data_IF_319524538778
#
_entry.id   IF_319524538778
#
_cell.length_a   1.000
_cell.length_b   1.000
_cell.length_c   1.000
_cell.angle_alpha   90.00
_cell.angle_beta   90.00
_cell.angle_gamma   90.00
#
_symmetry.space_group_name_H-M   'P 1'
#
loop_
_entity.id
_entity.type
_entity.pdbx_description
1 polymer ?
#
# COMPACT_ATOMS: atom_id res chain seq x y z
N UNK A 1 -3.21 8.71 -13.10
CA UNK A 1 -1.95 8.17 -12.57
C UNK A 1 -1.57 7.98 -11.34
N UNK A 2 -0.98 6.98 -11.16
CA UNK A 2 -0.11 6.83 -9.43
C UNK A 2 0.30 7.57 -9.13
N UNK A 3 -0.93 8.26 -7.93
CA UNK A 3 -0.54 9.42 -6.65
C UNK A 3 0.53 8.80 -6.04
N UNK A 4 1.52 9.70 -5.20
CA UNK A 4 2.10 8.84 -3.63
C UNK A 4 1.34 9.82 -2.43
N UNK A 5 0.87 9.48 -1.56
CA UNK A 5 0.46 9.94 -0.44
C UNK A 5 1.45 9.84 0.82
N UNK A 6 1.86 10.26 1.13
CA UNK A 6 2.71 10.86 2.66
C UNK A 6 1.30 10.71 4.00
N UNK A 7 2.18 9.60 5.02
CA UNK A 7 1.30 9.42 6.01
C UNK A 7 2.23 9.05 7.25
N UNK A 8 2.72 10.24 7.64
CA UNK A 8 3.11 10.38 8.80
C UNK A 8 2.97 9.20 9.61
N UNK A 9 3.04 8.49 10.44
CA UNK A 9 2.83 7.11 11.90
C UNK A 9 2.29 8.41 13.27
N UNK A 10 3.41 9.68 13.40
CA UNK A 10 2.94 10.20 14.58
C UNK A 10 3.82 9.87 16.12
N UNK A 11 3.79 8.21 15.86
CA UNK A 11 4.26 7.37 16.87
C UNK A 11 5.90 7.12 16.48
N UNK A 12 6.80 6.83 17.60
CA UNK A 12 8.26 6.49 17.03
C UNK A 12 8.19 5.38 17.29
N UNK A 13 7.05 4.46 17.61
CA UNK A 13 7.19 2.96 17.88
C UNK A 13 6.76 2.04 16.54
N UNK A 14 6.64 2.88 15.00
CA UNK A 14 6.47 2.32 13.79
C UNK A 14 7.64 2.46 13.26
N UNK A 15 8.30 0.98 13.69
CA UNK A 15 9.65 1.00 13.28
C UNK A 15 9.73 -0.17 11.69
N UNK A 16 8.59 -0.67 11.66
CA UNK A 16 8.84 -1.64 10.58
C UNK A 16 7.38 -1.90 10.04
N UNK A 17 7.26 -2.43 8.77
CA UNK A 17 5.98 -2.62 7.80
C UNK A 17 4.91 -3.71 8.81
N UNK A 18 5.33 -4.50 9.97
CA UNK A 18 4.50 -5.52 10.50
C UNK A 18 3.80 -4.17 11.23
N UNK A 19 4.31 -3.47 12.10
CA UNK A 19 3.28 -2.45 12.84
C UNK A 19 2.27 -1.66 12.14
N UNK A 20 2.31 -2.14 11.08
CA UNK A 20 1.34 -1.31 10.05
C UNK A 20 0.11 -2.05 9.44
N UNK A 21 0.22 -3.42 9.72
CA UNK A 21 -0.44 -4.66 8.70
C UNK A 21 -1.81 -4.99 9.76
N UNK A 22 -2.45 -5.35 8.64
CA UNK A 22 -3.46 -6.66 9.81
C UNK A 22 -4.54 -6.62 11.05
N UNK A 23 -4.77 -4.80 10.99
CA UNK A 23 -5.41 -4.65 12.33
C UNK A 23 -6.88 -4.88 12.46
N UNK A 24 -7.73 -5.02 11.04
CA UNK A 24 -9.12 -4.73 11.19
C UNK A 24 -9.21 -6.18 10.69
N UNK A 25 -10.15 -6.44 12.04
CA UNK A 25 -11.28 -7.88 11.36
C UNK A 25 -12.43 -7.81 10.73
N UNK A 26 -12.31 -8.36 9.61
CA UNK A 26 -13.58 -7.35 9.00
C UNK A 26 -14.75 -8.47 9.74
N UNK A 27 -14.99 -9.65 10.29
CA UNK A 27 -16.14 -10.02 10.86
C UNK A 27 -16.79 -9.71 12.46
N UNK A 28 -15.54 -9.37 12.53
CA UNK A 28 -15.60 -8.57 14.14
C UNK A 28 -16.65 -6.88 13.63
N UNK A 29 -16.12 -6.67 13.12
CA UNK A 29 -16.89 -5.02 12.46
C UNK A 29 -17.91 -4.94 11.51
N UNK A 30 -18.31 -6.50 11.27
CA UNK A 30 -19.26 -6.53 9.80
C UNK A 30 -20.10 -5.27 10.15
N UNK A 31 -20.77 -5.57 11.46
CA UNK A 31 -21.93 -4.59 11.26
C UNK A 31 -22.01 -3.40 11.03
N UNK A 32 -20.81 -2.61 10.87
CA UNK A 32 -20.21 -1.11 10.96
C UNK A 32 -20.08 -1.11 9.13
N UNK A 33 -20.29 -2.10 8.57
CA UNK A 33 -20.11 -1.80 7.05
C UNK A 33 -21.47 -1.93 6.21
N UNK A 34 -21.28 -1.51 5.02
CA UNK A 34 -22.25 -1.38 4.28
C UNK A 34 -22.62 -2.63 3.85
N UNK A 35 -23.45 -3.32 2.98
CA UNK A 35 -23.52 -4.55 2.58
C UNK A 35 -22.19 -5.13 1.34
N UNK A 36 -21.94 -3.78 0.70
CA UNK A 36 -21.56 -3.63 -0.44
C UNK A 36 -20.12 -3.62 -0.58
N UNK A 37 -19.78 -2.40 0.85
CA UNK A 37 -18.46 -2.07 1.33
C UNK A 37 -17.82 -3.92 1.75
N UNK A 38 -18.26 -4.42 2.75
CA UNK A 38 -18.30 -5.63 3.69
C UNK A 38 -18.09 -6.81 2.03
N UNK A 39 -18.85 -7.26 1.02
CA UNK A 39 -18.44 -7.92 0.29
C UNK A 39 -17.42 -7.71 -0.39
N UNK A 40 -16.87 -6.20 -1.00
CA UNK A 40 -15.56 -5.85 -1.12
C UNK A 40 -14.51 -5.87 -0.48
N UNK A 41 -14.66 -5.59 0.31
CA UNK A 41 -13.78 -5.66 1.16
C UNK A 41 -13.20 -7.33 1.55
N UNK A 42 -14.39 -8.38 1.89
CA UNK A 42 -14.12 -9.73 1.78
C UNK A 42 -13.52 -10.29 0.64
N UNK A 43 -13.87 -9.73 -0.46
CA UNK A 43 -12.56 -10.37 -1.79
C UNK A 43 -11.44 -9.62 -1.81
N UNK A 44 -11.01 -8.53 -1.24
CA UNK A 44 -9.84 -8.38 -1.65
C UNK A 44 -8.94 -9.03 -0.26
N UNK A 45 -9.25 -9.01 1.10
CA UNK A 45 -8.48 -9.77 2.06
C UNK A 45 -9.38 -10.65 2.49
N UNK A 46 -9.12 -12.01 1.67
CA UNK A 46 -9.22 -13.33 1.45
C UNK A 46 -9.38 -14.04 3.16
N UNK A 47 -8.25 -13.55 4.08
CA UNK A 47 -7.84 -14.27 5.26
C UNK A 47 -8.89 -13.30 6.56
N UNK A 48 -9.77 -12.82 6.15
CA UNK A 48 -10.94 -11.61 6.94
C UNK A 48 -10.46 -10.39 7.66
N UNK A 49 -8.74 -10.36 7.45
CA UNK A 49 -7.88 -9.27 8.08
C UNK A 49 -7.31 -8.35 7.05
N UNK A 50 -7.65 -6.82 7.10
CA UNK A 50 -7.63 -5.53 6.60
C UNK A 50 -6.87 -4.91 7.18
N UNK A 51 -5.71 -4.18 6.14
CA UNK A 51 -4.65 -3.38 6.83
C UNK A 51 -5.20 -2.08 6.16
N UNK A 52 -5.66 -1.07 7.52
CA UNK A 52 -6.03 0.07 7.42
C UNK A 52 -5.48 1.27 8.27
N UNK A 53 -5.59 1.81 7.86
CA UNK A 53 -5.36 3.56 8.39
C UNK A 53 -6.61 4.77 8.46
N UNK A 54 -6.46 5.32 9.18
CA UNK A 54 -7.67 6.53 9.38
C UNK A 54 -7.48 7.95 9.66
N UNK A 55 -7.67 8.49 9.28
CA UNK A 55 -7.50 9.99 9.52
C UNK A 55 -8.54 11.06 10.30
N UNK A 56 -7.77 11.58 11.24
CA UNK A 56 -8.66 12.57 11.92
C UNK A 56 -9.57 13.80 11.07
N UNK A 57 -10.93 14.19 11.36
CA UNK A 57 -11.43 15.28 10.04
C UNK A 57 -10.94 16.34 10.25
N UNK A 58 -10.56 16.77 9.67
CA UNK A 58 -10.27 18.60 9.72
C UNK A 58 -10.57 18.56 7.72
N UNK A 59 -10.82 19.97 7.60
CA UNK A 59 -11.16 20.52 6.05
C UNK A 59 -10.55 20.14 5.41
N UNK A 60 -9.05 20.36 5.99
CA UNK A 60 -8.28 20.26 4.23
C UNK A 60 -7.93 19.16 4.28
N UNK A 61 -8.01 18.04 5.51
CA UNK A 61 -7.98 16.40 5.56
C UNK A 61 -8.41 15.89 4.65
N UNK A 62 -9.96 16.03 4.53
CA UNK A 62 -10.99 15.30 4.03
C UNK A 62 -10.91 15.66 2.28
N UNK A 63 -10.39 16.78 2.15
CA UNK A 63 -10.18 17.34 0.45
C UNK A 63 -9.42 16.02 -0.13
N UNK A 64 -8.48 16.21 1.10
CA UNK A 64 -7.07 15.12 0.12
C UNK A 64 -6.94 13.72 0.26
N UNK A 65 -7.99 13.08 1.19
CA UNK A 65 -8.47 11.70 1.01
C UNK A 65 -9.38 11.72 -0.04
N UNK A 66 -10.38 12.54 -0.23
CA UNK A 66 -11.04 12.73 -1.12
C UNK A 66 -10.15 12.05 -2.44
N UNK A 67 -9.05 12.54 -2.61
CA UNK A 67 -8.33 12.73 -4.00
C UNK A 67 -7.38 11.12 -4.02
N UNK A 68 -7.81 10.34 -3.10
CA UNK A 68 -6.90 9.20 -2.75
C UNK A 68 -7.97 8.09 -3.72
N UNK A 69 -7.48 7.43 -4.58
CA UNK A 69 -8.27 6.14 -5.36
C UNK A 69 -7.13 4.99 -4.90
N UNK A 70 -7.91 3.71 -5.14
CA UNK A 70 -7.12 2.37 -5.76
C UNK A 70 -6.15 2.51 -6.66
N UNK A 71 -4.93 1.45 -6.22
CA UNK A 71 -3.88 1.57 -6.92
C UNK A 71 -2.99 2.86 -6.56
N UNK A 72 -3.00 4.10 -5.59
CA UNK A 72 -2.09 4.97 -5.15
C UNK A 72 -1.37 4.17 -4.43
N UNK A 73 -0.22 5.06 -3.52
CA UNK A 73 0.78 4.79 -3.28
C UNK A 73 0.75 5.05 -1.84
N UNK A 74 0.87 4.77 -0.66
CA UNK A 74 0.90 5.58 0.39
C UNK A 74 2.60 5.06 1.05
N UNK A 75 2.95 5.91 1.75
CA UNK A 75 4.34 6.21 1.64
C UNK A 75 4.45 6.70 3.63
N UNK A 76 4.87 5.30 4.61
CA UNK A 76 4.61 5.64 5.67
C UNK A 76 6.08 6.13 6.25
N UNK A 77 5.72 7.38 6.89
CA UNK A 77 7.10 8.45 7.31
C UNK A 77 7.33 8.77 8.95
N UNK A 78 8.73 8.66 9.17
CA UNK A 78 9.17 8.95 10.50
C UNK A 78 10.20 10.20 10.45
N UNK A 79 11.08 9.58 10.42
CA UNK A 79 12.76 10.24 10.34
C UNK A 79 12.86 10.05 9.25
N UNK A 80 12.56 9.02 8.59
CA UNK A 80 12.52 8.81 6.79
C UNK A 80 11.19 8.21 6.20
N UNK A 81 11.27 7.14 5.08
CA UNK A 81 10.43 6.48 4.88
C UNK A 81 11.00 5.05 5.41
N UNK A 82 9.81 4.81 5.99
CA UNK A 82 9.86 3.48 7.29
C UNK A 82 9.03 2.02 6.07
N UNK A 83 7.95 2.32 5.32
CA UNK A 83 7.21 1.36 4.82
C UNK A 83 6.24 2.30 3.74
N UNK A 84 6.41 1.16 2.51
CA UNK A 84 5.14 1.60 1.55
C UNK A 84 3.94 0.44 1.62
N UNK A 85 2.78 1.09 1.06
CA UNK A 85 2.27 0.23 0.91
C UNK A 85 1.25 0.94 -0.41
N UNK A 86 0.42 -0.36 -1.10
CA UNK A 86 -1.35 -0.06 -2.09
C UNK A 86 -2.19 0.53 -1.67
N UNK A 87 -2.45 1.72 -1.78
CA UNK A 87 -4.11 1.86 -1.77
C UNK A 87 -4.86 0.53 -2.19
N UNK A 88 -5.81 -0.38 -1.59
CA UNK A 88 -7.04 -0.97 -2.56
C UNK A 88 -8.47 -0.69 -2.43
N UNK A 89 -8.63 0.34 -1.13
CA UNK A 89 -10.10 0.52 -1.00
C UNK A 89 -10.01 1.70 0.21
N UNK A 90 -11.27 2.68 -0.23
CA UNK A 90 -11.57 3.66 1.36
C UNK A 90 -12.86 3.82 1.41
N UNK A 91 -13.43 4.30 2.79
CA UNK A 91 -14.44 4.60 2.95
C UNK A 91 -14.54 5.68 4.00
N UNK A 92 -15.78 6.30 4.31
CA UNK A 92 -15.93 7.49 5.41
C UNK A 92 -17.14 7.16 6.28
N UNK A 93 -16.30 6.88 7.56
CA UNK A 93 -17.34 5.76 8.46
C UNK A 93 -17.08 6.35 10.03
N UNK A 94 -17.94 7.18 10.74
CA UNK A 94 -17.65 7.42 11.93
C UNK A 94 -17.87 6.37 12.47
N UNK A 95 -18.72 5.54 12.62
CA UNK A 95 -18.93 4.71 13.69
C UNK A 95 -18.64 3.76 14.26
N UNK A 96 -17.43 2.90 12.46
CA UNK A 96 -16.41 2.13 12.82
C UNK A 96 -15.22 2.85 13.38
N UNK A 97 -15.15 4.46 13.28
CA UNK A 97 -14.27 4.80 13.79
C UNK A 97 -13.85 5.18 14.98
N UNK A 98 -15.29 5.77 15.86
CA UNK A 98 -15.55 5.51 17.03
C UNK A 98 -15.35 3.99 17.92
N UNK A 99 -15.41 2.69 17.30
CA UNK A 99 -15.50 1.74 18.32
C UNK A 99 -13.79 1.15 17.81
N UNK A 100 -13.18 1.19 16.30
CA UNK A 100 -11.90 0.79 16.05
C UNK A 100 -11.14 1.83 16.88
N UNK A 101 -10.76 2.88 16.74
CA UNK A 101 -9.76 3.78 17.51
C UNK A 101 -10.24 4.45 18.16
N UNK A 102 -11.53 4.44 19.03
CA UNK A 102 -12.07 5.82 19.84
C UNK A 102 -11.91 7.10 19.50
N UNK A 103 -12.30 7.53 20.64
CA UNK A 103 -11.76 9.22 20.07
C UNK A 103 -10.58 9.72 20.63
N UNK A 104 -9.75 10.70 20.51
CA UNK A 104 -8.98 11.88 21.11
C UNK A 104 -9.30 12.72 22.74
N UNK A 105 -8.80 13.44 22.79
CA UNK A 105 -9.01 13.76 24.31
C UNK A 105 -10.04 15.17 23.96
N UNK A 106 -10.18 15.46 22.15
CA UNK A 106 -10.72 16.39 21.82
C UNK A 106 -12.11 15.79 21.67
N UNK A 107 -12.38 14.77 21.65
CA UNK A 107 -13.28 13.88 21.45
C UNK A 107 -13.56 13.81 19.94
N UNK A 108 -12.63 14.20 19.00
CA UNK A 108 -12.65 14.07 17.62
C UNK A 108 -12.06 12.43 17.32
N UNK A 109 -13.14 11.69 16.23
CA UNK A 109 -13.40 10.27 15.78
C UNK A 109 -11.94 10.67 14.18
N UNK A 110 -11.39 9.41 14.03
CA UNK A 110 -10.95 8.87 13.36
C UNK A 110 -11.55 8.76 12.37
N UNK A 111 -12.27 9.04 11.41
CA UNK A 111 -13.32 8.23 10.62
C UNK A 111 -12.91 8.66 8.92
N UNK A 112 -12.11 9.07 8.35
CA UNK A 112 -11.61 8.48 6.81
C UNK A 112 -10.60 7.38 6.83
N UNK A 113 -11.26 6.45 6.40
CA UNK A 113 -10.67 5.06 6.39
C UNK A 113 -9.66 4.82 4.77
N UNK A 114 -8.72 4.59 4.96
CA UNK A 114 -7.82 4.06 3.40
C UNK A 114 -7.92 2.67 3.86
N UNK A 115 -8.12 1.68 3.05
CA UNK A 115 -7.52 0.16 3.40
C UNK A 115 -5.94 0.15 2.19
N UNK A 116 -5.08 -0.71 2.82
CA UNK A 116 -3.81 -1.47 1.65
C UNK A 116 -3.90 -2.76 1.67
N UNK A 117 -2.94 -2.93 0.79
CA UNK A 117 -2.20 -3.72 0.97
C UNK A 117 -0.53 -4.44 0.39
N UNK A 118 0.39 -4.95 -0.23
CA UNK A 118 1.59 -4.75 -0.49
C UNK A 118 2.74 -4.17 0.10
N UNK A 119 2.45 -4.45 1.73
CA UNK A 119 3.31 -3.26 2.13
C UNK A 119 4.35 -4.08 2.52
N UNK A 120 5.69 -2.84 2.08
CA UNK A 120 7.35 -3.40 2.43
C UNK A 120 7.59 -2.52 3.24
N UNK A 121 8.84 -3.14 3.88
CA UNK A 121 9.66 -2.12 4.75
C UNK A 121 10.77 -1.36 3.93
N UNK A 122 10.91 -0.43 4.09
CA UNK A 122 11.36 1.00 3.36
C UNK A 122 12.31 1.39 4.60
N UNK A 123 13.44 1.67 3.68
CA UNK A 123 14.89 2.43 4.29
C UNK A 123 15.34 3.74 3.60
N UNK A 124 14.59 4.47 3.24
CA UNK A 124 15.12 6.07 2.37
C UNK A 124 15.30 6.94 3.28
N UNK A 125 16.04 7.35 3.36
CA UNK A 125 16.40 8.85 3.96
C UNK A 125 15.19 10.24 4.20
N UNK A 126 14.71 10.80 4.85
CA UNK A 126 14.34 12.15 3.95
C UNK A 126 15.30 13.18 2.94
N UNK A 127 16.66 12.88 3.39
CA UNK A 127 16.98 13.29 2.05
C UNK A 127 17.32 13.17 0.69
N UNK A 128 17.13 11.59 0.56
CA UNK A 128 16.58 11.06 -0.62
C UNK A 128 15.00 11.24 -0.97
N UNK A 129 14.45 10.87 -0.27
CA UNK A 129 12.89 11.50 -0.67
C UNK A 129 13.02 12.84 -1.25
N UNK A 130 13.47 13.75 -0.80
CA UNK A 130 13.61 15.24 -0.99
C UNK A 130 13.98 15.56 -2.32
N UNK A 131 15.13 14.73 -1.93
CA UNK A 131 16.00 14.92 -3.34
C UNK A 131 14.79 14.29 -5.01
N UNK A 132 14.41 13.04 -4.38
CA UNK A 132 13.37 12.40 -5.20
C UNK A 132 12.28 13.28 -5.58
N UNK A 133 11.76 14.01 -4.49
CA UNK A 133 10.09 14.81 -4.73
C UNK A 133 10.84 16.38 -5.25
N UNK A 134 12.27 16.57 -5.15
CA UNK A 134 12.14 18.20 -5.61
C UNK A 134 12.45 18.86 -4.71
N UNK A 135 12.21 19.00 -3.83
CA UNK A 135 11.88 19.43 -2.46
C UNK A 135 13.66 20.03 -1.36
N UNK A 136 13.50 20.88 -1.08
CA UNK A 136 14.08 21.19 -0.15
C UNK A 136 15.25 20.42 0.73
N UNK A 137 16.24 20.54 0.66
CA UNK A 137 17.09 19.35 1.68
C UNK A 137 16.93 19.06 3.06
N UNK A 138 16.35 20.24 3.45
CA UNK A 138 15.53 20.99 5.15
C UNK A 138 14.01 20.39 5.28
N UNK A 139 13.28 20.00 4.05
CA UNK A 139 12.31 19.46 4.08
C UNK A 139 11.70 18.55 5.25
N UNK A 140 11.30 18.45 5.87
CA UNK A 140 10.22 17.71 6.59
C UNK A 140 8.59 17.54 6.58
N UNK A 141 8.54 15.54 6.84
CA UNK A 141 7.26 15.67 6.04
C UNK A 141 6.46 15.66 7.37
N UNK A 142 5.34 17.14 7.01
CA UNK A 142 4.74 17.24 7.76
C UNK A 142 2.66 16.89 7.72
N UNK A 143 2.25 16.26 8.47
CA UNK A 143 0.94 15.52 8.24
C UNK A 143 0.67 14.88 7.01
N UNK A 144 -0.78 14.66 7.00
CA UNK A 144 -1.07 13.72 5.56
C UNK A 144 -1.36 14.47 4.70
N UNK A 145 -0.41 14.04 3.55
CA UNK A 145 -0.41 14.79 2.05
C UNK A 145 -1.13 13.73 0.82
N UNK A 146 -1.47 14.17 -0.16
CA UNK A 146 -1.58 13.48 -1.67
C UNK A 146 -0.91 14.62 -2.63
N UNK A 147 0.13 13.86 -2.78
CA UNK A 147 1.12 14.73 -3.79
C UNK A 147 0.49 14.81 -5.10
N UNK A 148 0.75 15.92 -6.11
CA UNK A 148 0.51 16.01 -7.17
C UNK A 148 0.84 14.85 -8.18
N UNK A 149 0.51 14.75 -9.13
CA UNK A 149 1.03 13.28 -10.39
C UNK A 149 2.31 13.74 -10.89
N UNK A 150 2.61 14.66 -10.83
CA UNK A 150 4.16 15.12 -11.33
C UNK A 150 5.36 15.09 -10.26
N UNK A 151 5.35 15.26 -9.17
CA UNK A 151 5.81 14.94 -8.33
C UNK A 151 6.00 13.58 -7.64
N UNK A 152 4.68 13.12 -7.68
CA UNK A 152 4.59 11.35 -7.67
C UNK A 152 5.13 10.54 -8.53
N UNK A 153 5.23 11.35 -10.13
CA UNK A 153 6.17 10.32 -10.98
C UNK A 153 7.73 10.88 -10.78
N UNK A 154 7.91 11.87 -10.60
CA UNK A 154 9.48 12.28 -10.34
C UNK A 154 9.97 11.19 -9.10
N UNK A 155 9.65 10.91 -7.88
CA UNK A 155 9.57 9.86 -6.97
C UNK A 155 9.58 8.85 -7.29
N UNK A 156 8.82 7.89 -8.09
CA UNK A 156 8.23 6.87 -8.37
C UNK A 156 9.44 6.49 -9.72
N UNK A 157 10.13 7.42 -10.47
CA UNK A 157 10.76 7.33 -11.33
C UNK A 157 12.69 6.82 -10.56
N UNK A 158 12.70 7.72 -9.25
CA UNK A 158 13.76 7.86 -8.66
C UNK A 158 14.32 6.79 -7.58
N UNK A 159 12.96 6.10 -6.82
CA UNK A 159 13.41 4.99 -5.81
C UNK A 159 12.00 4.20 -5.87
N UNK A 160 12.56 3.61 -7.16
CA UNK A 160 11.95 2.23 -8.02
C UNK A 160 11.46 1.05 -7.08
N UNK A 161 12.08 1.44 -5.91
CA UNK A 161 11.61 0.06 -4.95
C UNK A 161 10.43 0.59 -4.33
N UNK A 162 10.05 1.46 -3.99
CA UNK A 162 8.54 1.98 -3.35
C UNK A 162 8.01 1.20 -4.44
N UNK A 163 7.90 1.06 -5.17
CA UNK A 163 6.91 -0.04 -6.36
C UNK A 163 7.56 -1.05 -6.58
N UNK A 164 6.53 -1.76 -5.89
CA UNK A 164 6.68 -3.38 -6.92
C UNK A 164 5.56 -3.78 -7.63
N UNK A 165 5.13 -3.50 -9.20
CA UNK A 165 4.96 -4.66 -9.92
C UNK A 165 4.47 -5.97 -8.96
N UNK A 166 2.81 -6.04 -8.73
CA UNK A 166 2.33 -7.18 -8.67
C UNK A 166 3.22 -8.13 -8.33
N UNK A 167 3.88 -8.04 -7.12
CA UNK A 167 4.50 -9.67 -6.88
C UNK A 167 3.06 -10.38 -6.06
N UNK A 168 1.96 -10.35 -6.50
CA UNK A 168 1.36 -11.81 -6.01
C UNK A 168 1.75 -13.10 -6.71
N UNK A 169 2.40 -12.91 -8.05
CA UNK A 169 3.07 -13.98 -9.19
C UNK A 169 4.12 -14.25 -8.82
N UNK A 170 4.49 -15.67 -8.38
CA UNK A 170 5.27 -16.36 -9.28
C UNK A 170 6.49 -16.19 -9.99
N UNK A 171 5.14 -15.54 -11.20
CA UNK A 171 6.07 -15.10 -12.64
C UNK A 171 7.21 -13.73 -12.29
N UNK A 172 6.79 -13.42 -10.56
CA UNK A 172 8.49 -12.06 -10.96
C UNK A 172 9.58 -12.72 -10.50
N UNK A 173 9.53 -14.04 -9.99
CA UNK A 173 10.55 -14.66 -8.97
C UNK A 173 11.48 -15.52 -10.69
N UNK A 174 10.30 -16.05 -11.69
CA UNK A 174 10.50 -16.44 -12.51
C UNK A 174 11.26 -15.37 -13.92
N UNK A 175 10.69 -14.52 -14.15
CA UNK A 175 11.24 -13.37 -14.60
C UNK A 175 12.81 -12.98 -14.38
N UNK A 176 13.10 -12.81 -12.96
CA UNK A 176 14.17 -12.26 -12.49
C UNK A 176 15.34 -13.69 -12.88
N UNK A 177 14.92 -14.81 -12.73
CA UNK A 177 15.63 -15.81 -13.16
C UNK A 177 16.04 -15.98 -14.47
N UNK A 178 15.30 -15.69 -15.32
CA UNK A 178 15.50 -15.60 -16.55
C UNK A 178 16.31 -14.70 -16.69
N UNK A 179 16.28 -13.13 -16.29
CA UNK A 179 16.92 -12.11 -16.76
C UNK A 179 18.33 -12.43 -16.08
N UNK A 180 18.44 -12.93 -14.87
CA UNK A 180 20.03 -13.27 -14.42
C UNK A 180 20.98 -14.62 -14.96
N UNK A 181 19.88 -15.27 -15.67
CA UNK A 181 20.64 -17.01 -15.43
C UNK A 181 20.41 -17.88 -16.84
N UNK A 182 19.51 -16.76 -17.58
CA UNK A 182 19.00 -16.85 -19.37
C UNK A 182 18.35 -18.32 -19.44
N UNK A 183 18.18 -18.84 -18.40
CA UNK A 183 17.66 -20.05 -18.06
C UNK A 183 16.34 -20.84 -16.76
N UNK A 184 15.42 -21.02 -16.57
CA UNK A 184 15.14 -22.07 -15.95
C UNK A 184 14.62 -23.26 -16.03
N UNK A 185 14.76 -23.99 -14.80
CA UNK A 185 14.36 -25.44 -14.96
C UNK A 185 12.74 -25.50 -13.87
N UNK A 186 12.02 -25.83 -14.21
CA UNK A 186 11.02 -26.28 -13.37
C UNK A 186 11.08 -28.07 -12.75
N UNK A 187 11.41 -27.90 -11.41
CA UNK A 187 11.49 -29.40 -10.88
C UNK A 187 10.63 -30.14 -10.13
N UNK A 188 10.24 -31.19 -9.93
CA UNK A 188 9.23 -32.18 -8.84
C UNK A 188 8.68 -33.21 -8.95
N UNK A 189 7.90 -33.46 -8.30
CA UNK A 189 7.39 -34.94 -8.40
C UNK A 189 6.04 -34.72 -9.55
N UNK A 190 5.44 -36.09 -10.24
CA UNK A 190 4.46 -36.08 -11.07
C UNK A 190 2.63 -35.32 -10.41
N UNK A 191 1.98 -34.67 -10.99
CA UNK A 191 0.99 -33.19 -10.62
C UNK A 191 1.50 -32.54 -9.76
N UNK A 192 2.54 -31.75 -9.99
CA UNK A 192 2.77 -30.13 -9.54
C UNK A 192 2.32 -29.04 -10.28
N UNK A 193 1.84 -29.44 -10.74
CA UNK A 193 1.59 -27.87 -11.90
C UNK A 193 2.94 -27.53 -12.76
N UNK A 194 4.02 -28.03 -12.72
CA UNK A 194 5.11 -27.89 -13.64
C UNK A 194 4.90 -27.32 -14.86
N UNK A 195 4.41 -28.47 -16.16
CA UNK A 195 4.06 -28.18 -17.04
C UNK A 195 2.48 -26.53 -17.19
N UNK A 196 1.72 -26.77 -16.18
CA UNK A 196 1.10 -25.84 -16.58
C UNK A 196 1.65 -24.22 -16.08
N UNK A 197 2.26 -24.23 -14.98
CA UNK A 197 3.06 -23.06 -14.70
C UNK A 197 4.22 -22.10 -16.05
N UNK A 198 4.39 -23.25 -16.91
CA UNK A 198 5.82 -23.14 -17.61
C UNK A 198 4.69 -22.67 -18.70
N UNK A 199 3.96 -23.23 -18.89
CA UNK A 199 3.18 -22.87 -20.25
C UNK A 199 2.43 -21.62 -20.00
N UNK A 200 2.02 -21.15 -18.36
CA UNK A 200 0.94 -20.26 -18.16
C UNK A 200 2.34 -19.41 -18.34
N UNK A 201 3.42 -19.37 -17.98
CA UNK A 201 4.53 -18.05 -17.80
C UNK A 201 4.75 -17.62 -18.95
N UNK A 202 5.54 -18.71 -20.22
CA UNK A 202 5.69 -18.87 -21.09
C UNK A 202 4.97 -17.71 -21.97
N UNK A 203 3.43 -17.88 -22.17
CA UNK A 203 2.68 -16.43 -22.66
C UNK A 203 2.51 -15.44 -21.89
N UNK A 204 2.80 -15.21 -20.98
CA UNK A 204 2.87 -13.92 -20.20
C UNK A 204 3.78 -12.89 -20.61
N UNK A 205 4.87 -13.97 -20.86
CA UNK A 205 6.44 -13.25 -20.93
C UNK A 205 6.35 -13.22 -22.55
N UNK A 206 5.90 -13.70 -23.67
CA UNK A 206 6.18 -13.50 -24.64
C UNK A 206 4.89 -12.25 -25.24
N UNK A 207 3.66 -11.97 -24.55
CA UNK A 207 2.92 -11.25 -24.55
C UNK A 207 3.09 -9.93 -23.75
N UNK A 208 4.77 -9.87 -22.84
CA UNK A 208 4.93 -8.30 -22.58
C UNK A 208 6.04 -7.79 -23.42
N UNK A 209 6.68 -8.99 -24.62
CA UNK A 209 8.10 -8.50 -24.86
C UNK A 209 8.00 -8.60 -26.54
N UNK A 210 6.70 -8.59 -26.94
CA UNK A 210 5.78 -8.33 -28.23
C UNK A 210 4.98 -6.90 -28.47
#
# INVERSE_FOLDING_TARGET
MVKIILQPTGKDTITDARDIMGNLDLAKYKQFFDKSEYIELSKIYKDGKASCWSIKPGERKADKWERIVPGDVVLFSQKGIVASATITFKLHNATLGSEFMGSDEDGEIYNYFYFFDNVKNQNISIKDFNNAAGYSSGNIIRGFEVLSEDVSKNILSRLPEIESKHSSDSSSKYKQLLFTKCQIILYGPPGTGKTYNARKFAVEFISEVT
#
